data_IF_979370058771
#
_entry.id   IF_979370058771
#
_cell.length_a   1.000
_cell.length_b   1.000
_cell.length_c   1.000
_cell.angle_alpha   90.00
_cell.angle_beta   90.00
_cell.angle_gamma   90.00
#
_symmetry.space_group_name_H-M   'P 1'
#
loop_
_entity.id
_entity.type
_entity.pdbx_description
1 polymer ?
#
# COMPACT_ATOMS: atom_id res chain seq x y z
N UNK A 1 0.20 66.03 -23.48
CA UNK A 1 -0.06 64.85 -23.03
C UNK A 1 -1.10 63.86 -23.36
N UNK A 2 -1.26 63.16 -22.44
CA UNK A 2 -2.08 61.65 -22.54
C UNK A 2 -1.13 60.59 -23.56
N UNK A 3 -0.18 59.97 -23.15
CA UNK A 3 0.19 58.32 -23.20
C UNK A 3 1.04 57.72 -21.78
N UNK A 4 -0.34 57.71 -20.99
CA UNK A 4 0.10 56.99 -19.58
C UNK A 4 -1.64 56.17 -18.99
N UNK A 5 -1.56 55.43 -20.03
CA UNK A 5 -2.74 54.08 -19.74
C UNK A 5 -2.61 52.87 -20.53
N UNK A 6 -1.57 52.60 -20.56
CA UNK A 6 -1.48 51.27 -21.74
C UNK A 6 -0.74 50.18 -20.91
N UNK A 7 0.13 50.44 -19.99
CA UNK A 7 1.49 49.87 -19.30
C UNK A 7 0.39 49.23 -17.96
N UNK A 8 -0.72 49.34 -17.29
CA UNK A 8 -1.07 48.66 -16.32
C UNK A 8 -2.23 47.65 -16.51
N UNK A 9 -2.39 47.36 -17.88
CA UNK A 9 -3.42 46.58 -18.38
C UNK A 9 -2.49 45.10 -18.38
N UNK A 10 -1.15 45.43 -18.94
CA UNK A 10 -0.34 44.11 -18.99
C UNK A 10 -0.05 43.33 -17.90
N UNK A 11 0.31 44.60 -16.65
CA UNK A 11 0.87 43.71 -15.37
C UNK A 11 -0.26 43.03 -14.71
N UNK A 12 -1.88 43.44 -15.23
CA UNK A 12 -2.81 42.74 -14.68
C UNK A 12 -3.19 41.06 -14.62
N UNK A 13 -2.63 41.08 -16.71
CA UNK A 13 -3.22 39.52 -17.32
C UNK A 13 -1.77 38.64 -16.65
N UNK A 14 -0.66 39.15 -16.19
CA UNK A 14 0.43 38.19 -15.76
C UNK A 14 0.31 37.90 -14.59
N UNK A 15 -0.53 38.21 -13.53
CA UNK A 15 -0.55 37.38 -12.34
C UNK A 15 -2.10 37.16 -12.20
N UNK A 16 -2.80 36.83 -13.14
CA UNK A 16 -3.84 36.25 -13.76
C UNK A 16 -3.70 34.63 -14.10
N UNK A 17 -2.57 34.78 -14.65
CA UNK A 17 -1.53 33.01 -15.05
C UNK A 17 -0.72 32.56 -13.99
N UNK A 18 -0.99 32.95 -12.98
CA UNK A 18 -0.87 31.99 -11.75
C UNK A 18 -1.65 30.83 -11.58
N UNK A 19 -1.97 30.38 -12.66
CA UNK A 19 -2.88 28.75 -12.69
C UNK A 19 -2.21 28.03 -11.39
N UNK A 20 -3.71 28.23 -10.55
CA UNK A 20 -3.35 27.24 -8.93
C UNK A 20 -3.04 25.88 -9.30
N UNK A 21 -1.95 25.39 -9.95
CA UNK A 21 -0.71 24.19 -10.48
C UNK A 21 -0.16 23.97 -9.46
N UNK A 22 -0.71 23.06 -8.21
CA UNK A 22 0.27 22.37 -7.59
C UNK A 22 1.23 21.37 -8.49
N UNK A 23 2.64 21.88 -7.70
CA UNK A 23 3.53 21.16 -8.58
C UNK A 23 3.77 19.71 -8.71
N UNK A 24 4.14 19.04 -9.29
CA UNK A 24 3.71 17.48 -9.65
C UNK A 24 4.25 16.92 -8.74
N UNK A 25 5.97 17.61 -8.46
CA UNK A 25 6.98 16.65 -7.43
C UNK A 25 5.93 17.02 -6.29
N UNK A 26 5.27 17.76 -5.63
CA UNK A 26 5.01 17.94 -4.37
C UNK A 26 3.23 17.07 -3.98
N UNK A 27 3.30 16.31 -5.20
CA UNK A 27 1.80 15.58 -4.73
C UNK A 27 2.60 14.19 -5.75
N UNK A 28 3.67 13.80 -5.94
CA UNK A 28 4.22 12.37 -6.41
C UNK A 28 4.51 11.79 -5.09
N UNK A 29 4.50 10.41 -5.25
CA UNK A 29 4.37 9.40 -4.07
C UNK A 29 5.33 8.67 -4.73
N UNK A 30 5.79 7.14 -3.83
CA UNK A 30 6.66 6.56 -4.37
C UNK A 30 6.43 5.71 -5.66
N UNK A 31 7.33 5.60 -6.58
CA UNK A 31 7.65 4.82 -8.00
C UNK A 31 6.95 6.34 -9.00
N UNK A 32 7.17 7.46 -8.28
CA UNK A 32 7.20 8.60 -9.28
C UNK A 32 5.37 8.40 -9.99
N UNK A 33 4.37 7.66 -9.09
CA UNK A 33 2.83 8.29 -9.30
C UNK A 33 2.42 9.41 -9.00
N UNK A 34 1.68 10.20 -9.80
CA UNK A 34 0.98 11.58 -9.59
C UNK A 34 -0.46 11.53 -8.80
N UNK A 35 -0.18 11.92 -7.59
CA UNK A 35 -1.95 11.87 -7.48
C UNK A 35 -2.99 12.98 -7.85
N UNK A 36 -3.99 12.61 -7.79
CA UNK A 36 -5.25 13.86 -8.48
C UNK A 36 -5.31 13.42 -10.06
N UNK A 37 -4.69 12.20 -10.69
CA UNK A 37 -4.98 11.62 -12.04
C UNK A 37 -6.86 11.27 -12.13
N UNK A 38 -7.25 10.65 -13.24
CA UNK A 38 -8.35 9.80 -13.40
C UNK A 38 -8.14 8.88 -13.03
N UNK A 39 -9.49 8.42 -12.41
CA UNK A 39 -9.80 7.12 -11.77
C UNK A 39 -9.49 5.76 -13.08
N UNK A 40 -10.28 6.33 -14.47
CA UNK A 40 -10.46 5.56 -15.50
C UNK A 40 -9.03 5.58 -16.10
N UNK A 41 -7.75 5.91 -16.14
CA UNK A 41 -6.80 6.17 -16.86
C UNK A 41 -5.72 5.48 -15.92
N UNK A 42 -6.06 5.01 -14.46
CA UNK A 42 -5.29 4.60 -13.03
C UNK A 42 -4.09 3.38 -13.89
N UNK A 43 -5.19 2.54 -14.83
CA UNK A 43 -4.35 1.52 -15.69
C UNK A 43 -3.02 2.18 -16.46
N UNK A 44 -3.76 3.13 -17.08
CA UNK A 44 -2.92 3.37 -18.27
C UNK A 44 -1.55 4.20 -17.39
N UNK A 45 -1.78 4.98 -16.51
CA UNK A 45 -0.83 5.41 -15.85
C UNK A 45 0.28 4.92 -15.03
N UNK A 46 -0.27 3.62 -14.31
CA UNK A 46 0.98 2.63 -13.67
C UNK A 46 1.18 2.17 -14.77
N UNK A 47 0.87 2.02 -16.35
CA UNK A 47 2.05 0.97 -17.17
C UNK A 47 2.87 2.12 -17.82
N UNK A 48 2.67 3.34 -18.20
CA UNK A 48 3.38 4.34 -18.28
C UNK A 48 4.69 4.47 -17.21
N UNK A 49 4.54 4.10 -16.15
CA UNK A 49 5.69 4.43 -14.85
C UNK A 49 6.33 2.97 -14.94
N UNK A 50 6.22 2.10 -16.08
CA UNK A 50 6.56 0.87 -15.76
C UNK A 50 6.48 0.14 -14.78
N UNK A 51 5.21 0.41 -13.85
CA UNK A 51 5.14 -0.13 -12.30
C UNK A 51 4.70 -1.63 -12.53
N UNK A 52 5.38 -2.56 -11.76
CA UNK A 52 5.19 -3.95 -12.55
C UNK A 52 3.70 -4.35 -12.10
N UNK A 53 3.23 -5.06 -12.90
CA UNK A 53 1.72 -5.79 -12.46
C UNK A 53 2.17 -7.32 -13.18
N UNK A 54 1.48 -8.29 -11.64
CA UNK A 54 1.60 -9.75 -11.72
C UNK A 54 0.31 -10.17 -11.21
N UNK A 55 -0.11 -11.64 -11.21
CA UNK A 55 -1.12 -12.01 -10.38
C UNK A 55 -0.60 -12.83 -9.61
N UNK A 56 -0.94 -12.61 -8.19
CA UNK A 56 -1.09 -13.57 -7.45
C UNK A 56 -2.12 -14.41 -6.30
N UNK A 57 -1.13 -15.17 -5.95
CA UNK A 57 -2.77 -16.43 -5.15
C UNK A 57 -3.15 -15.94 -3.97
N UNK A 58 -3.89 -15.99 -3.61
CA UNK A 58 -5.14 -15.33 -2.73
C UNK A 58 -5.17 -16.74 -1.96
N UNK A 59 -4.64 -18.09 -2.01
CA UNK A 59 -4.43 -19.16 -1.01
C UNK A 59 -3.25 -19.30 -1.10
N UNK A 60 -2.66 -19.62 -0.09
CA UNK A 60 -1.42 -20.10 0.81
C UNK A 60 -1.32 -21.91 0.31
N UNK A 61 -2.43 -22.49 0.47
CA UNK A 61 -2.45 -23.96 0.61
C UNK A 61 -3.61 -24.47 -0.28
N UNK A 62 -3.46 -25.24 -1.48
CA UNK A 62 -3.89 -25.88 -2.69
C UNK A 62 -4.16 -27.50 -2.50
N UNK A 63 -5.58 -27.82 -2.29
CA UNK A 63 -5.92 -29.30 -1.93
C UNK A 63 -6.14 -30.11 -3.43
N UNK A 64 -6.47 -29.26 -4.02
CA UNK A 64 -6.59 -30.04 -5.68
C UNK A 64 -6.66 -29.24 -6.66
N UNK A 65 -6.34 -29.91 -8.03
CA UNK A 65 -6.48 -28.81 -9.17
C UNK A 65 -7.52 -27.81 -9.48
N UNK A 66 -8.66 -28.06 -8.97
CA UNK A 66 -9.84 -26.96 -9.52
C UNK A 66 -9.84 -25.73 -8.67
N UNK A 67 -9.10 -25.74 -7.60
CA UNK A 67 -8.99 -24.54 -6.94
C UNK A 67 -7.66 -23.89 -7.71
N UNK A 68 -7.00 -24.28 -7.97
CA UNK A 68 -5.42 -23.66 -9.32
C UNK A 68 -6.47 -22.90 -10.27
N UNK A 69 -7.14 -24.30 -11.01
CA UNK A 69 -7.67 -23.40 -12.05
C UNK A 69 -8.95 -22.76 -11.91
N UNK A 70 -9.00 -22.22 -10.25
CA UNK A 70 -10.30 -21.11 -9.98
C UNK A 70 -9.78 -19.87 -9.95
N UNK A 71 -10.26 -19.12 -10.73
CA UNK A 71 -9.98 -17.26 -11.01
C UNK A 71 -10.11 -16.55 -10.02
N UNK A 72 -10.99 -17.45 -9.09
CA UNK A 72 -11.62 -16.31 -7.56
C UNK A 72 -10.17 -16.64 -6.55
N UNK A 73 -9.61 -17.33 -6.96
CA UNK A 73 -8.46 -17.76 -6.12
C UNK A 73 -7.06 -16.74 -6.18
N UNK A 74 -7.29 -15.71 -7.39
CA UNK A 74 -6.35 -15.00 -8.02
C UNK A 74 -6.66 -13.56 -7.57
N UNK A 75 -6.14 -12.58 -7.63
CA UNK A 75 -5.66 -11.51 -8.01
C UNK A 75 -4.68 -10.89 -9.10
N UNK A 76 -5.07 -10.04 -9.85
CA UNK A 76 -4.33 -8.73 -10.32
C UNK A 76 -3.72 -7.95 -9.81
N UNK A 77 -2.69 -7.28 -9.47
CA UNK A 77 -2.28 -6.49 -8.99
C UNK A 77 -0.79 -5.50 -9.35
N UNK A 78 -1.23 -4.09 -9.29
CA UNK A 78 0.69 -3.42 -9.60
C UNK A 78 0.86 -3.76 -8.60
N UNK A 79 2.35 -3.57 -8.16
CA UNK A 79 2.99 -3.67 -7.20
C UNK A 79 4.32 -3.23 -7.56
N UNK A 80 4.79 -2.37 -6.29
CA UNK A 80 6.14 -1.99 -6.37
C UNK A 80 7.31 -3.44 -5.18
N UNK A 81 8.35 -3.40 -5.87
CA UNK A 81 9.00 -4.02 -5.02
C UNK A 81 10.00 -2.55 -3.90
N UNK A 82 10.13 -1.25 -4.14
CA UNK A 82 10.54 -0.15 -3.28
C UNK A 82 10.43 -0.88 -1.69
N UNK A 83 10.19 -1.51 -1.19
CA UNK A 83 10.17 -2.20 0.65
C UNK A 83 11.03 -3.47 0.29
N UNK A 84 11.77 -4.16 -0.86
CA UNK A 84 12.38 -5.24 -0.36
C UNK A 84 14.00 -4.86 0.43
N UNK A 85 13.64 -4.10 1.29
CA UNK A 85 14.66 -3.82 2.45
C UNK A 85 15.00 -4.86 3.50
N UNK A 86 14.03 -6.09 3.37
CA UNK A 86 14.44 -6.93 4.48
C UNK A 86 15.87 -7.19 5.01
N UNK A 87 16.41 -7.33 5.66
CA UNK A 87 18.02 -8.93 5.70
C UNK A 87 16.48 -10.23 5.79
N UNK A 88 15.81 -10.33 6.02
CA UNK A 88 15.91 -11.74 6.08
C UNK A 88 14.77 -11.92 4.20
N UNK A 89 15.41 -11.30 3.32
CA UNK A 89 14.77 -11.88 2.18
C UNK A 89 15.80 -13.23 1.65
N UNK A 90 15.07 -13.61 0.77
CA UNK A 90 15.37 -14.65 -0.02
C UNK A 90 14.71 -14.85 -1.04
N UNK A 91 15.14 -16.31 -2.01
CA UNK A 91 14.48 -16.11 -3.38
C UNK A 91 12.72 -16.31 -3.82
N UNK A 92 12.36 -16.58 -2.54
CA UNK A 92 10.97 -17.01 -2.17
C UNK A 92 10.21 -15.37 -1.64
N UNK A 93 10.88 -15.02 -0.39
CA UNK A 93 9.98 -13.64 0.26
C UNK A 93 10.33 -12.55 -0.08
N UNK A 94 10.29 -11.97 -1.08
CA UNK A 94 10.16 -10.75 -1.34
C UNK A 94 9.43 -9.94 -1.12
N UNK A 95 9.35 -8.76 -0.24
CA UNK A 95 9.11 -7.65 0.27
C UNK A 95 8.02 -6.71 -0.40
N UNK A 96 7.18 -6.41 -0.87
CA UNK A 96 6.51 -5.94 -1.85
C UNK A 96 4.98 -4.83 -0.76
N UNK A 97 5.27 -3.86 -2.17
CA UNK A 97 3.85 -3.07 -2.06
C UNK A 97 2.67 -3.59 -3.03
N UNK A 98 1.42 -3.72 -2.34
CA UNK A 98 0.46 -3.91 -3.86
C UNK A 98 -0.83 -2.54 -3.90
N UNK A 99 -0.92 -1.84 -5.08
CA UNK A 99 -0.86 -0.69 -4.85
C UNK A 99 -3.04 -0.59 -5.14
N UNK A 100 -3.52 -0.16 -4.62
CA UNK A 100 -5.10 0.38 -4.47
C UNK A 100 -5.32 1.50 -4.47
N UNK A 101 -6.17 1.82 -5.84
CA UNK A 101 -6.28 3.20 -5.54
C UNK A 101 -7.55 3.47 -5.56
N UNK A 102 -7.93 4.67 -4.35
CA UNK A 102 -8.82 5.30 -3.53
C UNK A 102 -9.49 5.76 -4.21
N UNK A 103 -10.30 6.11 -4.93
CA UNK A 103 -11.73 6.90 -5.79
C UNK A 103 -12.78 6.67 -4.97
N UNK A 104 -13.08 7.93 -5.06
CA UNK A 104 -14.19 8.20 -4.27
C UNK A 104 -15.62 7.49 -4.89
N UNK A 105 -16.62 7.08 -4.56
CA UNK A 105 -17.42 6.14 -5.64
C UNK A 105 -18.39 7.23 -6.65
N UNK A 106 -18.17 8.83 -5.96
CA UNK A 106 -19.24 9.37 -6.98
C UNK A 106 -17.94 10.70 -7.07
N UNK A 107 -16.40 10.68 -7.47
CA UNK A 107 -15.75 11.12 -8.14
C UNK A 107 -15.18 9.88 -8.97
N UNK A 108 -14.38 11.10 -10.18
CA UNK A 108 -13.83 10.13 -11.18
C UNK A 108 -12.47 10.46 -10.77
N UNK A 109 -11.60 10.65 -10.48
CA UNK A 109 -10.35 11.15 -9.62
C UNK A 109 -9.99 10.71 -8.92
N UNK A 110 -8.44 9.97 -8.75
CA UNK A 110 -7.76 9.55 -7.42
C UNK A 110 -7.36 10.16 -6.49
N UNK A 111 -7.76 9.98 -5.54
CA UNK A 111 -7.91 10.91 -4.33
C UNK A 111 -6.62 10.37 -3.44
N UNK A 112 -6.81 9.47 -3.29
CA UNK A 112 -5.57 8.75 -2.58
C UNK A 112 -5.09 7.36 -3.42
N UNK A 113 -3.90 6.89 -2.22
CA UNK A 113 -3.45 5.10 -3.26
C UNK A 113 -3.44 4.15 -1.55
N UNK A 114 -3.35 3.32 -1.60
CA UNK A 114 -2.97 2.82 -0.59
C UNK A 114 -2.29 1.68 -0.95
N UNK A 115 -1.18 1.43 -0.40
CA UNK A 115 -0.26 0.26 -0.62
C UNK A 115 -0.31 -0.77 0.53
N UNK A 116 -0.61 -1.77 0.58
CA UNK A 116 -0.96 -3.09 0.98
C UNK A 116 0.62 -3.73 1.24
N UNK A 117 1.59 -3.33 2.55
CA UNK A 117 2.75 -4.01 2.86
C UNK A 117 2.44 -5.91 3.30
N UNK A 118 3.35 -6.52 2.75
CA UNK A 118 3.70 -7.82 2.82
C UNK A 118 4.82 -7.79 2.09
N UNK A 119 4.80 -9.99 1.93
CA UNK A 119 5.47 -10.33 1.07
C UNK A 119 5.23 -11.33 0.07
N UNK A 120 5.38 -11.85 -0.56
CA UNK A 120 5.10 -12.84 -1.74
C UNK A 120 5.67 -13.78 -1.10
N UNK A 121 5.42 -15.33 -1.15
CA UNK A 121 5.48 -16.43 -0.98
C UNK A 121 5.34 -17.95 -2.21
N UNK A 122 6.39 -18.81 -1.94
CA UNK A 122 5.68 -19.99 -2.74
C UNK A 122 4.33 -20.50 -2.48
N UNK A 123 3.42 -20.47 -3.18
CA UNK A 123 1.92 -21.75 -2.60
C UNK A 123 2.78 -23.05 -2.24
N UNK A 124 1.47 -24.05 -1.20
CA UNK A 124 1.98 -25.12 -1.09
C UNK A 124 0.64 -26.13 -1.51
N UNK A 125 0.83 -27.19 -2.03
CA UNK A 125 0.70 -28.08 -2.53
C UNK A 125 0.31 -29.24 -1.42
N UNK A 126 -0.93 -29.45 -0.97
CA UNK A 126 -1.31 -30.58 -0.09
C UNK A 126 -1.89 -32.24 -0.56
N UNK A 127 -2.13 -32.10 -2.06
CA UNK A 127 -2.98 -32.63 -2.15
C UNK A 127 -1.88 -33.99 -3.75
N UNK A 128 -3.05 -34.75 -4.19
CA UNK A 128 -2.82 -36.04 -5.70
C UNK A 128 -1.75 -34.98 -6.66
N UNK A 129 -1.62 -33.64 -6.51
CA UNK A 129 -0.96 -32.75 -7.70
C UNK A 129 0.37 -32.93 -6.96
N UNK A 130 0.91 -33.40 -6.51
CA UNK A 130 2.63 -33.35 -6.03
C UNK A 130 3.42 -33.17 -7.69
N UNK A 131 2.63 -33.52 -8.81
CA UNK A 131 3.62 -33.23 -9.83
C UNK A 131 3.16 -32.02 -10.68
N UNK A 132 2.17 -31.06 -10.03
CA UNK A 132 1.74 -29.86 -10.56
C UNK A 132 3.10 -28.50 -9.62
N UNK A 133 3.69 -29.16 -8.69
CA UNK A 133 4.58 -28.22 -7.92
C UNK A 133 5.73 -27.13 -8.26
N UNK A 134 5.77 -27.50 -10.09
CA UNK A 134 6.15 -26.65 -11.37
C UNK A 134 5.57 -25.65 -11.72
N UNK A 135 4.44 -26.24 -12.29
CA UNK A 135 3.24 -25.62 -12.84
C UNK A 135 2.81 -24.11 -13.09
N UNK A 136 2.90 -23.69 -11.55
CA UNK A 136 2.27 -22.66 -10.62
C UNK A 136 3.43 -21.83 -10.55
N UNK A 137 3.63 -20.98 -11.70
CA UNK A 137 4.45 -19.69 -11.81
C UNK A 137 4.39 -18.41 -10.60
N UNK A 138 3.15 -18.65 -10.56
CA UNK A 138 2.34 -17.36 -9.33
C UNK A 138 2.74 -17.57 -7.86
N UNK A 139 2.98 -16.65 -7.25
CA UNK A 139 3.04 -16.49 -6.01
C UNK A 139 2.06 -16.20 -4.99
N UNK A 140 1.75 -16.37 -3.72
CA UNK A 140 1.13 -15.56 -2.86
C UNK A 140 1.53 -14.78 -2.34
N UNK A 141 0.61 -13.94 -1.69
CA UNK A 141 0.85 -12.47 -0.84
C UNK A 141 0.42 -12.63 0.31
N UNK A 142 1.41 -12.31 1.59
CA UNK A 142 0.98 -12.58 2.41
C UNK A 142 1.28 -11.09 3.20
N UNK A 143 0.26 -10.41 3.84
CA UNK A 143 0.74 -9.23 4.46
C UNK A 143 1.15 -9.16 6.60
N UNK A 144 1.64 -10.32 6.48
CA UNK A 144 3.36 -10.35 7.44
C UNK A 144 4.33 -9.21 6.86
N UNK A 145 5.07 -8.87 7.86
CA UNK A 145 6.15 -8.24 7.65
C UNK A 145 7.00 -8.10 9.28
N UNK A 146 8.46 -8.82 8.49
CA UNK A 146 9.15 -8.19 9.82
C UNK A 146 9.05 -7.01 10.57
N UNK A 147 8.67 -6.95 11.71
CA UNK A 147 8.72 -5.38 12.45
C UNK A 147 10.09 -4.48 11.98
N UNK A 148 10.84 -4.79 11.75
CA UNK A 148 12.23 -4.31 11.62
C UNK A 148 11.86 -3.53 10.69
N UNK A 149 11.49 -4.08 9.30
CA UNK A 149 11.21 -3.18 7.84
C UNK A 149 10.47 -2.40 8.16
N UNK A 150 9.54 -1.76 8.97
CA UNK A 150 8.70 -0.65 9.35
C UNK A 150 9.70 0.40 9.92
N UNK A 151 10.46 0.51 10.52
CA UNK A 151 12.00 1.15 10.68
C UNK A 151 12.92 1.82 9.43
N UNK A 152 13.01 0.49 8.52
CA UNK A 152 13.49 0.97 7.53
C UNK A 152 12.48 1.89 6.04
N UNK A 153 11.36 1.48 6.43
CA UNK A 153 10.40 2.21 5.37
C UNK A 153 10.40 3.77 6.22
N UNK A 154 10.24 3.81 7.44
CA UNK A 154 10.52 5.01 8.08
C UNK A 154 11.02 6.04 7.88
N UNK A 155 12.55 5.34 8.25
CA UNK A 155 14.16 6.14 7.31
C UNK A 155 13.63 6.50 6.18
N UNK A 156 13.34 5.40 4.74
CA UNK A 156 13.31 5.91 3.88
C UNK A 156 12.16 7.51 3.39
N UNK A 157 11.24 7.21 4.01
CA UNK A 157 10.20 8.41 4.12
C UNK A 157 10.58 9.30 4.20
N UNK A 158 11.38 9.28 5.61
CA UNK A 158 12.29 10.44 6.51
C UNK A 158 13.24 11.14 5.70
N UNK A 159 13.66 10.68 5.05
CA UNK A 159 14.96 11.29 3.84
C UNK A 159 14.14 12.46 2.67
N UNK A 160 12.62 12.30 2.37
CA UNK A 160 11.85 12.74 1.20
C UNK A 160 11.26 13.84 2.30
N UNK A 161 10.73 13.22 3.23
CA UNK A 161 9.09 14.07 3.92
C UNK A 161 9.44 14.61 4.99
N UNK A 162 10.60 14.35 5.61
CA UNK A 162 11.23 15.12 7.25
C UNK A 162 11.06 13.78 8.23
N UNK A 163 10.61 14.62 8.94
CA UNK A 163 9.97 13.36 10.17
C UNK A 163 8.76 13.41 10.52
N UNK A 164 8.55 11.87 10.78
CA UNK A 164 6.76 11.75 10.74
C UNK A 164 6.49 12.58 12.38
N UNK A 165 5.37 12.40 12.36
CA UNK A 165 4.32 12.64 13.22
C UNK A 165 4.34 11.27 14.11
N UNK A 166 4.72 10.79 15.02
CA UNK A 166 4.25 9.52 15.89
C UNK A 166 3.21 9.51 16.22
N UNK A 167 1.83 8.59 16.20
CA UNK A 167 1.07 7.85 17.34
C UNK A 167 0.57 6.42 17.56
N UNK A 168 0.14 6.17 18.30
CA UNK A 168 -0.62 5.58 18.74
C UNK A 168 -1.90 5.13 18.92
N UNK A 169 -2.76 3.91 17.90
CA UNK A 169 -4.12 4.30 17.82
C UNK A 169 -4.65 3.10 18.96
N UNK A 170 -5.43 3.36 19.72
CA UNK A 170 -5.93 2.47 20.68
C UNK A 170 -7.26 1.25 19.56
N UNK A 171 -7.83 0.92 20.28
CA UNK A 171 -8.41 -0.49 19.49
C UNK A 171 -9.88 0.09 19.17
N UNK A 172 -10.74 0.60 20.09
CA UNK A 172 -11.58 1.82 19.06
C UNK A 172 -11.70 2.49 17.86
N UNK A 173 -10.58 2.96 17.23
CA UNK A 173 -10.37 3.87 16.12
C UNK A 173 -8.97 3.61 15.16
N UNK A 174 -8.87 1.53 15.49
CA UNK A 174 -7.85 1.90 14.74
C UNK A 174 -8.95 0.24 13.33
N UNK A 175 -8.29 0.48 11.88
CA UNK A 175 -8.78 -0.25 11.04
C UNK A 175 -7.97 -0.44 9.81
N UNK A 176 -7.54 -1.85 9.47
CA UNK A 176 -6.51 -2.43 8.58
C UNK A 176 -7.54 -2.70 7.38
N UNK A 177 -6.59 -2.63 6.62
CA UNK A 177 -7.09 -2.95 5.01
C UNK A 177 -6.54 -4.59 5.02
N UNK A 178 -7.44 -5.06 4.07
CA UNK A 178 -7.34 -6.51 3.77
C UNK A 178 -8.01 -6.89 2.55
N UNK A 179 -7.19 -8.04 1.24
CA UNK A 179 -7.42 -7.88 0.46
C UNK A 179 -8.65 -9.16 0.70
N UNK A 180 -9.75 -8.96 -0.09
CA UNK A 180 -10.50 -10.04 0.03
C UNK A 180 -11.62 -9.85 -1.90
N UNK A 181 -11.23 -11.29 -2.32
CA UNK A 181 -11.30 -10.73 -3.66
C UNK A 181 -10.96 -10.13 -4.70
N UNK A 182 -11.55 -9.19 -5.76
CA UNK A 182 -10.47 -8.25 -6.22
C UNK A 182 -10.75 -6.88 -5.62
N UNK A 183 -11.29 -6.81 -4.27
CA UNK A 183 -11.60 -5.99 -3.60
C UNK A 183 -11.19 -5.47 -2.40
N UNK A 184 -10.55 -4.29 -1.85
CA UNK A 184 -10.04 -3.57 -0.42
C UNK A 184 -11.02 -3.56 0.28
N UNK A 185 -11.40 -4.55 1.35
CA UNK A 185 -11.72 -4.01 2.68
C UNK A 185 -11.24 -3.94 4.01
N UNK A 186 -11.63 -2.60 4.50
CA UNK A 186 -10.94 -2.19 5.43
C UNK A 186 -12.07 -2.89 6.87
N UNK A 187 -11.22 -3.38 7.27
CA UNK A 187 -11.87 -4.30 9.03
C UNK A 187 -11.47 -3.61 10.02
N UNK A 188 -12.73 -2.77 10.67
CA UNK A 188 -12.42 -2.88 12.05
C UNK A 188 -11.87 -3.33 13.10
N UNK A 189 -11.33 -3.05 14.01
CA UNK A 189 -10.78 -4.01 14.87
C UNK A 189 -10.66 -3.42 16.33
N UNK A 190 -11.38 -3.47 16.88
CA UNK A 190 -11.58 -3.49 18.35
C UNK A 190 -11.14 -4.02 19.13
N UNK A 191 -9.91 -4.58 18.97
CA UNK A 191 -9.71 -5.51 20.44
C UNK A 191 -7.73 -5.28 20.62
N UNK A 192 -7.23 -4.46 19.23
CA UNK A 192 -5.60 -4.44 19.10
C UNK A 192 -5.32 -3.16 18.65
N UNK A 193 -4.05 -2.74 19.35
CA UNK A 193 -2.98 -1.91 19.38
C UNK A 193 -2.63 -2.04 18.13
N UNK A 194 -2.07 -0.37 17.56
CA UNK A 194 -0.89 -0.50 16.19
C UNK A 194 -0.41 1.12 16.03
N UNK A 195 0.67 0.89 15.51
CA UNK A 195 1.22 2.17 15.61
C UNK A 195 1.28 2.83 14.01
N UNK A 196 0.79 4.48 14.44
CA UNK A 196 0.98 5.29 12.89
C UNK A 196 2.20 6.03 12.93
N UNK A 197 2.60 5.91 11.94
CA UNK A 197 3.98 7.43 11.37
C UNK A 197 3.16 8.31 10.20
N UNK A 198 3.12 9.61 10.93
CA UNK A 198 2.56 10.04 9.72
C UNK A 198 3.07 11.17 9.27
N UNK A 199 3.46 11.51 7.66
CA UNK A 199 4.01 12.86 7.26
C UNK A 199 2.31 13.38 6.72
N UNK A 200 2.65 14.99 7.08
CA UNK A 200 2.11 15.60 6.33
C UNK A 200 2.25 17.39 6.20
N UNK A 201 2.09 17.19 4.51
CA UNK A 201 2.57 18.75 4.25
C UNK A 201 1.26 19.05 3.44
N UNK A 202 1.73 20.39 2.37
CA UNK A 202 0.10 21.14 2.34
C UNK A 202 -0.36 20.46 1.33
N UNK A 203 -0.04 19.78 0.66
CA UNK A 203 -0.93 18.77 -0.69
C UNK A 203 -0.97 17.49 -0.66
N UNK A 204 0.17 16.55 0.66
CA UNK A 204 -0.05 15.44 0.68
C UNK A 204 -0.10 15.03 2.30
N UNK A 205 -1.02 14.30 2.30
CA UNK A 205 -0.51 13.49 3.69
C UNK A 205 -0.61 11.91 3.31
N UNK A 206 0.36 11.41 4.32
CA UNK A 206 0.91 9.81 4.15
C UNK A 206 1.16 8.94 5.50
N UNK A 207 0.09 8.24 5.33
CA UNK A 207 0.48 7.46 6.75
C UNK A 207 0.63 6.15 6.94
N UNK A 208 1.53 5.58 7.18
CA UNK A 208 2.21 4.25 7.27
C UNK A 208 1.17 4.04 8.76
N UNK A 209 0.64 2.24 8.38
CA UNK A 209 0.61 1.55 9.84
C UNK A 209 1.11 0.62 9.42
N UNK A 210 1.62 0.52 10.92
CA UNK A 210 2.77 -0.71 11.06
C UNK A 210 2.45 -1.63 11.13
N UNK A 211 1.01 -2.36 11.43
CA UNK A 211 0.20 -3.42 11.17
C UNK A 211 0.20 -3.78 12.77
N UNK A 212 -0.09 -4.86 13.22
CA UNK A 212 -0.57 -5.25 14.56
C UNK A 212 0.52 -6.96 14.53
N UNK A 213 0.72 -6.69 15.75
CA UNK A 213 1.91 -7.98 16.08
C UNK A 213 1.47 -8.92 15.80
N UNK A 214 2.11 -10.27 14.73
CA UNK A 214 1.37 -11.59 14.35
C UNK A 214 1.11 -12.66 15.50
N UNK A 215 0.51 -13.30 15.96
CA UNK A 215 0.25 -14.31 16.96
C UNK A 215 0.51 -15.57 15.82
N UNK A 216 0.89 -15.90 14.71
CA UNK A 216 1.25 -17.11 13.31
C UNK A 216 2.07 -17.07 13.11
N UNK A 217 2.64 -16.17 12.86
CA UNK A 217 3.51 -16.04 12.06
C UNK A 217 5.18 -15.28 12.76
N UNK A 218 6.64 -15.83 12.06
CA UNK A 218 7.87 -15.15 12.67
C UNK A 218 8.82 -14.69 11.11
N UNK A 219 9.77 -14.36 11.44
CA UNK A 219 11.47 -14.77 9.86
C UNK A 219 11.77 -15.16 10.97
N UNK A 220 12.67 -15.84 10.08
CA UNK A 220 14.35 -16.71 10.64
C UNK A 220 15.18 -16.26 10.10
N UNK A 221 16.50 -17.05 9.90
CA UNK A 221 17.27 -16.81 8.62
C UNK A 221 17.29 -17.86 7.83
N UNK A 222 16.33 -18.33 7.39
CA UNK A 222 15.54 -19.02 6.59
C UNK A 222 14.34 -17.99 5.61
N UNK A 223 13.79 -17.12 6.19
CA UNK A 223 12.96 -16.45 5.91
C UNK A 223 11.54 -16.31 6.42
N UNK A 224 10.51 -16.00 5.97
CA UNK A 224 9.42 -16.26 6.18
C UNK A 224 8.78 -17.34 6.78
N UNK A 225 8.17 -17.70 8.22
CA UNK A 225 7.73 -18.70 8.95
C UNK A 225 6.34 -19.00 9.39
N UNK A 226 5.61 -19.47 8.74
CA UNK A 226 4.13 -19.46 9.36
C UNK A 226 3.92 -20.62 10.19
N UNK A 227 3.92 -19.97 12.02
CA UNK A 227 3.94 -21.11 12.90
C UNK A 227 1.97 -21.28 13.34
N UNK A 228 1.74 -22.31 12.57
CA UNK A 228 0.69 -22.91 13.36
C UNK A 228 0.34 -22.93 14.43
N UNK A 229 -0.37 -21.49 15.23
CA UNK A 229 -0.37 -22.06 16.55
C UNK A 229 -0.92 -23.24 16.81
N UNK A 230 -0.11 -24.16 17.78
CA UNK A 230 -0.75 -25.18 18.50
C UNK A 230 -1.70 -25.41 18.33
N UNK A 231 -2.14 -26.66 18.34
CA UNK A 231 -3.55 -27.25 18.50
C UNK A 231 -3.68 -27.08 20.23
N UNK A 232 -4.76 -25.71 20.38
CA UNK A 232 -4.47 -25.55 21.76
C UNK A 232 -4.00 -24.17 22.42
N UNK A 233 -3.39 -23.15 21.38
CA UNK A 233 -2.79 -22.07 22.14
C UNK A 233 -3.60 -21.17 21.31
N UNK A 234 -3.84 -19.85 22.81
CA UNK A 234 -4.65 -18.45 22.20
C UNK A 234 -4.51 -17.77 21.03
N UNK A 235 -4.80 -18.02 19.71
CA UNK A 235 -4.92 -17.29 18.54
C UNK A 235 -4.52 -15.69 18.84
N UNK A 236 -5.08 -14.92 20.20
CA UNK A 236 -4.85 -13.69 20.65
C UNK A 236 -3.67 -12.78 20.86
N UNK A 237 -2.87 -13.95 21.40
CA UNK A 237 -1.46 -13.82 22.00
C UNK A 237 -0.23 -13.62 20.85
N UNK A 238 0.22 -12.44 20.69
CA UNK A 238 1.69 -12.40 19.71
C UNK A 238 2.60 -13.37 20.22
N UNK A 239 3.39 -13.88 19.16
CA UNK A 239 4.47 -14.49 18.87
C UNK A 239 5.38 -13.61 19.43
N UNK A 240 6.86 -14.29 20.62
CA UNK A 240 7.83 -13.61 20.68
C UNK A 240 8.89 -14.43 20.14
N UNK A 241 9.89 -13.48 19.72
CA UNK A 241 11.14 -13.83 18.68
C UNK A 241 12.05 -14.70 19.47
N UNK A 242 12.84 -15.62 19.30
CA UNK A 242 13.59 -16.51 19.62
C UNK A 242 15.12 -16.02 19.26
N UNK A 243 15.68 -14.98 20.08
CA UNK A 243 16.82 -14.22 19.46
C UNK A 243 18.01 -15.25 19.51
N UNK A 244 18.01 -16.71 19.92
CA UNK A 244 18.99 -17.66 20.00
C UNK A 244 18.70 -18.31 18.86
N UNK A 245 17.65 -18.07 17.96
CA UNK A 245 17.09 -18.68 16.82
C UNK A 245 17.33 -17.70 15.33
N UNK A 246 17.70 -16.53 15.76
CA UNK A 246 17.65 -15.32 14.83
C UNK A 246 16.24 -15.21 14.27
N UNK A 247 15.64 -15.42 15.01
CA UNK A 247 13.81 -14.81 15.15
C UNK A 247 13.62 -13.59 15.15
N UNK A 248 12.92 -12.76 13.91
CA UNK A 248 11.69 -11.67 14.36
C UNK A 248 10.83 -11.74 14.08
N UNK A 249 9.96 -10.79 14.93
CA UNK A 249 8.50 -10.52 15.19
C UNK A 249 7.76 -9.96 13.82
N UNK A 250 6.58 -10.52 13.57
CA UNK A 250 5.73 -10.34 12.32
C UNK A 250 5.00 -9.43 12.92
N UNK A 251 4.37 -8.32 12.29
CA UNK A 251 3.26 -7.82 12.31
C UNK A 251 2.59 -7.72 11.00
N UNK A 252 1.24 -7.97 11.17
CA UNK A 252 0.05 -8.22 9.74
C UNK A 252 -0.17 -6.86 10.00
N UNK A 253 -1.19 -6.96 8.53
CA UNK A 253 -1.55 -6.14 8.10
C UNK A 253 -1.45 -4.69 7.77
N UNK A 254 0.34 -4.59 7.59
CA UNK A 254 0.77 -2.99 7.63
C UNK A 254 0.03 -2.52 6.19
N UNK A 255 0.23 -1.30 6.06
CA UNK A 255 -0.14 -0.35 4.71
C UNK A 255 0.77 0.92 5.14
N UNK A 256 0.66 1.56 3.56
CA UNK A 256 0.67 3.14 3.49
C UNK A 256 -0.12 3.52 2.58
N UNK A 257 -1.14 4.77 3.71
CA UNK A 257 -1.87 5.67 2.79
C UNK A 257 -1.17 6.98 2.70
N UNK A 258 -1.64 7.61 0.84
CA UNK A 258 -1.58 8.20 0.03
C UNK A 258 -2.24 8.88 0.01
N UNK A 259 -2.37 10.37 0.99
CA UNK A 259 -3.82 11.20 0.13
C UNK A 259 -3.33 12.73 -0.46
N UNK A 260 -4.29 12.99 -1.01
CA UNK A 260 -4.08 14.53 -1.21
C UNK A 260 -4.92 14.95 -0.18
N UNK A 261 -4.73 16.10 0.23
CA UNK A 261 -5.15 17.34 1.80
C UNK A 261 -6.30 17.96 0.22
N UNK A 262 -7.36 18.50 1.68
CA UNK A 262 -8.70 19.18 1.35
C UNK A 262 -8.03 20.15 0.04
N UNK A 263 -6.87 20.87 1.42
CA UNK A 263 -6.26 22.18 0.11
C UNK A 263 -5.67 22.08 -1.36
N UNK A 264 -4.87 20.62 -1.45
CA UNK A 264 -4.66 19.92 -2.59
C UNK A 264 -6.00 19.66 -3.31
N UNK A 265 -7.10 19.20 -3.09
CA UNK A 265 -8.20 18.56 -3.87
C UNK A 265 -8.88 20.03 -4.55
N UNK A 266 -8.94 21.02 -3.65
CA UNK A 266 -9.65 22.48 -3.91
C UNK A 266 -8.79 22.87 -5.10
N UNK A 267 -7.37 23.00 -5.15
CA UNK A 267 -6.40 23.76 -6.02
C UNK A 267 -6.33 23.22 -7.72
N UNK A 268 -6.81 21.64 -6.91
CA UNK A 268 -6.90 20.50 -8.59
C UNK A 268 -8.39 20.42 -8.94
N UNK A 269 -9.21 21.45 -8.34
CA UNK A 269 -10.89 21.18 -8.64
C UNK A 269 -11.34 19.96 -8.76
N UNK A 270 -10.92 18.77 -7.76
CA UNK A 270 -11.11 17.31 -7.80
C UNK A 270 -12.32 17.15 -6.80
N UNK A 271 -13.27 18.09 -6.27
CA UNK A 271 -13.94 18.19 -5.51
C UNK A 271 -15.88 18.41 -6.19
N UNK A 272 -15.32 18.81 -7.44
CA UNK A 272 -16.31 19.21 -8.46
C UNK A 272 -17.46 17.89 -8.88
N UNK A 273 -18.39 17.06 -9.14
CA UNK A 273 -18.87 16.70 -9.66
C UNK A 273 -18.50 16.35 -11.30
N UNK A 274 -19.01 15.58 -11.78
CA UNK A 274 -18.35 15.53 -12.99
C UNK A 274 -19.58 15.89 -14.02
N UNK A 275 -19.19 17.14 -14.68
CA UNK A 275 -19.93 17.65 -15.90
C UNK A 275 -20.03 16.66 -16.69
N UNK A 276 -21.11 16.10 -16.68
CA UNK A 276 -21.83 15.28 -18.22
C UNK A 276 -21.80 15.98 -19.09
N UNK A 277 -20.71 16.37 -19.54
CA UNK A 277 -20.89 16.61 -21.33
C UNK A 277 -21.44 15.57 -22.02
N UNK A 278 -22.65 16.02 -22.22
CA UNK A 278 -23.25 15.81 -23.61
C UNK A 278 -23.11 16.32 -24.60
#
# INVERSE_FOLDING_TARGET
MKTRTISFLFILTILSISCNKIPKDKITIIDNYVLGGKANNFVKEMDSLAIKHARFTRKTVFTSYNEITDENNFVNAFFTNAFNLSDFKNSYNDNVGIYYSLADKNKQNIIGIILLLGHTNKPQYIGEVSGLNNSLSDRCFYQDINKNLFQEIVKLYANKYGNPIESEKNSSDLGYYIMHNNSLILNPNFYKNGKYYTWINEYIRIDLFTGIPSATSLYNSKGYLDVIASLGGDSSTPLIADSSKNEAQCNSYGFIKYTLTDKAIKLLKLDSPAINEY
#
